data_IF_900436728356
#
_entry.id   IF_900436728356
#
_cell.length_a   1.000
_cell.length_b   1.000
_cell.length_c   1.000
_cell.angle_alpha   90.00
_cell.angle_beta   90.00
_cell.angle_gamma   90.00
#
_symmetry.space_group_name_H-M   'P 1'
#
loop_
_entity.id
_entity.type
_entity.pdbx_description
1 polymer ?
#
# COMPACT_ATOMS: atom_id res chain seq x y z
N UNK A 1 29.03 -2.94 -29.37
CA UNK A 1 28.41 -3.98 -28.27
C UNK A 1 27.08 -3.86 -28.06
N UNK A 2 26.66 -5.54 -28.11
CA UNK A 2 25.31 -5.27 -28.45
C UNK A 2 25.33 -6.25 -27.03
N UNK A 3 24.63 -5.16 -26.31
CA UNK A 3 23.85 -6.06 -24.98
C UNK A 3 22.22 -6.80 -25.35
N UNK A 4 22.89 -8.22 -24.83
CA UNK A 4 21.77 -9.13 -25.22
C UNK A 4 20.93 -8.78 -23.59
N UNK A 5 19.64 -8.15 -24.18
CA UNK A 5 18.94 -7.87 -23.15
C UNK A 5 18.02 -9.50 -22.82
N UNK A 6 17.66 -9.66 -21.63
CA UNK A 6 17.42 -10.78 -21.53
C UNK A 6 16.11 -10.80 -21.60
N UNK A 7 14.91 -12.11 -22.04
CA UNK A 7 14.18 -11.42 -22.43
C UNK A 7 12.93 -11.76 -22.08
N UNK A 8 11.57 -10.54 -21.80
CA UNK A 8 10.80 -10.32 -20.89
C UNK A 8 10.13 -11.65 -20.22
N UNK A 9 9.36 -11.88 -19.34
CA UNK A 9 8.37 -12.67 -18.93
C UNK A 9 7.50 -13.35 -19.44
N UNK A 10 7.19 -12.51 -20.23
CA UNK A 10 5.94 -12.87 -21.44
C UNK A 10 6.93 -13.61 -22.62
N UNK A 11 7.98 -13.45 -23.20
CA UNK A 11 8.97 -13.32 -24.18
C UNK A 11 9.57 -15.12 -24.09
N UNK A 12 9.92 -15.26 -22.42
CA UNK A 12 10.48 -16.38 -22.19
C UNK A 12 9.24 -17.50 -21.88
N UNK A 13 8.43 -17.05 -21.85
CA UNK A 13 6.95 -18.00 -21.62
C UNK A 13 6.42 -18.50 -23.30
N UNK A 14 6.49 -17.20 -23.96
CA UNK A 14 6.22 -17.90 -25.41
C UNK A 14 7.16 -19.14 -26.09
N UNK A 15 8.73 -18.38 -25.73
CA UNK A 15 9.61 -19.71 -26.47
C UNK A 15 9.72 -21.21 -25.53
N UNK A 16 9.25 -21.58 -24.19
CA UNK A 16 8.55 -22.47 -23.42
C UNK A 16 7.59 -23.45 -24.09
N UNK A 17 6.36 -22.43 -24.79
CA UNK A 17 5.62 -23.06 -25.37
C UNK A 17 5.77 -23.83 -26.68
N UNK A 18 6.40 -22.91 -27.60
CA UNK A 18 6.74 -23.18 -28.89
C UNK A 18 8.01 -24.52 -29.02
N UNK A 19 8.84 -24.26 -27.74
CA UNK A 19 9.25 -26.17 -27.67
C UNK A 19 8.72 -27.26 -27.45
N UNK A 20 7.75 -26.96 -26.52
CA UNK A 20 6.49 -28.07 -26.23
C UNK A 20 5.96 -28.50 -26.58
N UNK A 21 5.53 -28.22 -28.10
CA UNK A 21 4.80 -28.30 -28.54
C UNK A 21 5.04 -29.29 -29.78
N UNK A 22 6.77 -28.75 -30.27
CA UNK A 22 7.46 -29.39 -31.06
C UNK A 22 7.81 -30.79 -30.85
N UNK A 23 8.00 -31.30 -29.35
CA UNK A 23 8.25 -32.32 -28.94
C UNK A 23 7.40 -33.66 -28.73
N UNK A 24 5.75 -33.08 -28.60
CA UNK A 24 4.36 -33.54 -28.36
C UNK A 24 4.86 -34.76 -26.98
N UNK A 25 5.68 -34.26 -26.08
CA UNK A 25 5.46 -35.42 -24.98
C UNK A 25 4.31 -34.98 -23.95
N UNK A 26 2.96 -35.56 -24.00
CA UNK A 26 1.65 -35.24 -23.34
C UNK A 26 1.92 -34.90 -21.93
N UNK A 27 2.64 -35.45 -21.17
CA UNK A 27 2.77 -35.41 -19.37
C UNK A 27 3.73 -34.38 -19.32
N UNK A 28 5.04 -34.10 -20.15
CA UNK A 28 5.70 -32.83 -20.07
C UNK A 28 4.92 -31.62 -20.28
N UNK A 29 4.08 -31.53 -21.54
CA UNK A 29 3.08 -30.74 -21.33
C UNK A 29 2.27 -30.77 -20.11
N UNK A 30 1.23 -31.24 -19.79
CA UNK A 30 0.26 -31.39 -18.66
C UNK A 30 1.30 -31.02 -17.54
N UNK A 31 2.36 -31.22 -17.19
CA UNK A 31 3.13 -30.71 -16.09
C UNK A 31 3.76 -29.04 -16.04
N UNK A 32 3.76 -28.28 -17.08
CA UNK A 32 4.25 -27.51 -17.64
C UNK A 32 2.61 -26.44 -17.55
N UNK A 33 1.52 -27.06 -18.03
CA UNK A 33 0.10 -26.86 -18.06
C UNK A 33 -0.20 -26.25 -16.57
N UNK A 34 0.08 -27.28 -15.41
CA UNK A 34 -0.10 -27.00 -14.14
C UNK A 34 1.23 -26.12 -13.39
N UNK A 35 1.87 -25.87 -14.20
CA UNK A 35 3.41 -24.64 -13.35
C UNK A 35 2.57 -23.74 -13.98
N UNK A 36 2.16 -23.26 -15.64
CA UNK A 36 1.48 -22.13 -15.70
C UNK A 36 0.36 -21.78 -14.87
N UNK A 37 -0.78 -22.15 -14.94
CA UNK A 37 -2.02 -21.99 -13.69
C UNK A 37 -1.54 -21.87 -12.20
N UNK A 38 -0.39 -22.67 -12.15
CA UNK A 38 -0.26 -21.74 -10.18
C UNK A 38 0.69 -19.97 -10.92
N UNK A 39 1.23 -20.04 -11.48
CA UNK A 39 1.98 -18.71 -11.82
C UNK A 39 0.96 -17.57 -12.41
N UNK A 40 0.02 -18.21 -12.78
CA UNK A 40 -1.32 -17.39 -13.29
C UNK A 40 -1.99 -16.90 -12.22
N UNK A 41 -2.39 -17.93 -11.51
CA UNK A 41 -2.92 -17.74 -9.12
C UNK A 41 -1.97 -16.26 -8.85
N UNK A 42 -0.64 -17.07 -8.98
CA UNK A 42 0.60 -15.81 -8.06
C UNK A 42 0.14 -14.37 -8.94
N UNK A 43 -0.18 -14.22 -10.02
CA UNK A 43 -0.34 -13.23 -10.49
C UNK A 43 -1.12 -12.77 -10.23
N UNK A 44 -2.56 -13.69 -10.41
CA UNK A 44 -3.97 -12.58 -10.01
C UNK A 44 -3.86 -12.35 -8.42
N UNK A 45 -2.82 -12.90 -7.67
CA UNK A 45 -3.18 -12.61 -6.03
C UNK A 45 -1.73 -11.45 -6.04
N UNK A 46 -1.09 -10.84 -6.79
CA UNK A 46 -0.28 -9.81 -7.07
C UNK A 46 -0.82 -8.54 -7.51
N UNK A 47 -2.01 -8.81 -8.48
CA UNK A 47 -2.63 -7.81 -9.24
C UNK A 47 -3.62 -7.24 -7.96
N UNK A 48 -4.00 -7.89 -7.09
CA UNK A 48 -4.78 -7.75 -6.36
C UNK A 48 -4.72 -7.15 -5.30
N UNK A 49 -3.36 -7.52 -4.55
CA UNK A 49 -3.12 -6.42 -3.38
C UNK A 49 -2.21 -5.57 -4.43
N UNK A 50 -2.01 -5.11 -5.58
CA UNK A 50 -1.56 -3.65 -6.44
C UNK A 50 -2.69 -3.07 -6.27
N UNK A 51 -3.54 -3.87 -6.59
CA UNK A 51 -5.01 -2.74 -6.66
C UNK A 51 -5.54 -2.31 -5.11
N UNK A 52 -5.57 -2.97 -4.26
CA UNK A 52 -6.03 -2.67 -3.06
C UNK A 52 -4.68 -2.00 -2.45
N UNK A 53 -3.91 -1.84 -2.86
CA UNK A 53 -2.58 -0.76 -2.19
C UNK A 53 -3.27 0.12 -3.09
N UNK A 54 -3.51 0.42 -4.18
CA UNK A 54 -3.71 1.79 -4.99
C UNK A 54 -4.92 2.29 -4.41
N UNK A 55 -5.83 1.92 -4.25
CA UNK A 55 -7.33 2.81 -3.97
C UNK A 55 -7.31 2.82 -2.17
N UNK A 56 -6.22 2.80 -1.15
CA UNK A 56 -5.56 2.78 -0.19
C UNK A 56 -5.20 3.66 -0.25
N UNK A 57 -3.91 4.16 -1.23
CA UNK A 57 -3.86 5.21 -1.26
C UNK A 57 -4.31 6.66 -1.79
N UNK A 58 -4.94 6.24 -3.33
CA UNK A 58 -6.07 7.13 -3.39
C UNK A 58 -6.70 7.61 -2.18
N UNK A 59 -7.30 7.04 -1.45
CA UNK A 59 -8.38 7.49 -0.21
C UNK A 59 -7.60 7.82 0.35
N UNK A 60 -6.34 7.81 1.11
CA UNK A 60 -5.69 8.64 1.33
C UNK A 60 -5.44 10.23 1.28
N UNK A 61 -4.93 9.99 -0.26
CA UNK A 61 -4.92 11.25 -1.05
C UNK A 61 -6.05 12.19 -0.72
N UNK A 62 -7.09 11.17 -1.00
CA UNK A 62 -8.75 12.13 -0.71
C UNK A 62 -8.97 12.79 0.59
N UNK A 63 -8.42 12.19 1.34
CA UNK A 63 -8.46 12.58 2.58
C UNK A 63 -7.39 13.73 3.02
N UNK A 64 -6.32 14.25 2.29
CA UNK A 64 -5.74 15.02 2.04
C UNK A 64 -6.34 16.54 1.80
N UNK A 65 -6.59 15.79 0.52
CA UNK A 65 -7.60 17.14 -0.13
C UNK A 65 -8.36 18.17 0.46
N UNK A 66 -8.33 19.35 0.68
CA UNK A 66 -8.88 19.93 1.35
C UNK A 66 -9.11 20.13 2.94
N UNK A 67 -7.64 19.51 3.51
CA UNK A 67 -7.38 19.18 4.35
C UNK A 67 -6.78 20.80 5.15
N UNK A 68 -7.00 20.97 6.68
CA UNK A 68 -6.19 22.43 7.22
C UNK A 68 -5.68 22.01 8.04
N UNK A 69 -4.74 23.00 8.14
CA UNK A 69 -3.50 22.83 8.92
C UNK A 69 -3.58 23.70 9.97
N UNK A 70 -4.14 23.66 11.15
CA UNK A 70 -4.19 24.53 12.22
C UNK A 70 -3.75 24.32 13.37
N UNK A 71 -2.51 25.65 14.15
CA UNK A 71 -2.30 25.40 15.36
C UNK A 71 -3.41 25.97 16.43
N UNK A 72 -3.82 25.21 17.21
CA UNK A 72 -5.00 24.99 18.49
C UNK A 72 -4.40 25.62 19.59
N UNK A 73 -5.10 25.75 20.67
CA UNK A 73 -4.47 26.09 22.10
C UNK A 73 -3.34 25.12 22.77
N UNK A 74 -3.55 23.96 22.35
CA UNK A 74 -2.40 22.97 22.59
C UNK A 74 -1.25 23.45 22.33
N UNK A 75 -0.41 23.74 23.19
CA UNK A 75 1.34 23.61 22.58
C UNK A 75 2.10 23.15 21.99
N UNK A 76 2.51 22.58 20.70
CA UNK A 76 3.33 21.73 20.10
C UNK A 76 2.12 20.59 19.21
N UNK A 77 0.88 21.20 19.17
CA UNK A 77 0.22 20.05 18.44
C UNK A 77 0.01 20.75 16.95
N UNK A 78 -0.13 20.55 16.05
CA UNK A 78 -0.84 20.70 14.85
C UNK A 78 -1.83 20.29 14.29
N UNK A 79 -2.97 20.64 14.15
CA UNK A 79 -4.28 19.30 13.70
C UNK A 79 -4.51 19.52 12.09
N UNK A 80 -4.75 18.77 11.49
CA UNK A 80 -4.99 18.14 10.16
C UNK A 80 -7.01 17.99 10.23
N UNK A 81 -7.61 19.11 9.98
CA UNK A 81 -8.98 19.52 9.53
C UNK A 81 -9.70 19.14 8.81
N UNK A 82 -10.62 19.06 8.39
CA UNK A 82 -11.61 18.89 7.27
C UNK A 82 -13.51 19.03 7.70
N UNK A 83 -14.09 19.43 7.19
CA UNK A 83 -15.20 19.78 7.34
C UNK A 83 -15.83 19.59 9.29
N UNK A 84 -14.77 20.27 10.01
CA UNK A 84 -15.22 20.77 11.45
C UNK A 84 -14.44 19.28 12.21
N UNK A 85 -13.91 17.67 11.34
CA UNK A 85 -13.26 16.85 12.12
C UNK A 85 -11.82 17.26 12.36
N UNK A 86 -10.91 16.55 13.66
CA UNK A 86 -9.73 15.97 13.21
C UNK A 86 -9.49 14.62 12.81
N UNK A 87 -9.06 14.78 11.88
CA UNK A 87 -8.61 13.47 11.09
C UNK A 87 -7.01 13.23 11.80
N UNK A 88 -5.90 14.09 12.21
CA UNK A 88 -4.72 13.81 11.93
C UNK A 88 -4.27 14.98 13.19
N UNK A 89 -3.60 14.16 14.17
CA UNK A 89 -2.83 15.72 15.15
C UNK A 89 -1.75 15.33 14.89
N UNK A 90 -0.15 15.95 14.91
CA UNK A 90 1.00 16.23 14.52
C UNK A 90 1.35 16.62 15.86
N UNK A 91 2.05 16.36 17.14
CA UNK A 91 2.50 16.42 18.40
C UNK A 91 4.04 16.18 18.38
N UNK A 92 5.00 17.69 18.26
CA UNK A 92 5.92 17.64 18.61
C UNK A 92 6.32 17.08 19.86
N UNK A 93 6.46 15.99 20.76
CA UNK A 93 7.21 15.74 21.84
C UNK A 93 8.44 16.10 22.18
N UNK A 94 8.97 15.61 23.27
CA UNK A 94 10.60 16.48 23.66
C UNK A 94 11.47 15.65 23.17
N UNK A 95 11.31 14.10 22.70
CA UNK A 95 12.12 13.09 21.86
C UNK A 95 11.58 12.61 20.89
N UNK A 96 10.37 12.58 20.31
CA UNK A 96 10.28 12.01 19.12
C UNK A 96 8.88 12.67 18.60
N UNK A 97 8.26 12.50 17.72
CA UNK A 97 7.27 13.73 16.67
C UNK A 97 6.05 12.12 16.74
N UNK A 98 5.12 12.67 17.18
CA UNK A 98 4.25 11.95 16.87
C UNK A 98 3.10 12.31 16.50
N UNK A 99 2.44 11.22 15.40
CA UNK A 99 1.18 11.52 14.27
C UNK A 99 0.02 10.56 14.21
N UNK A 100 -1.07 11.11 15.44
CA UNK A 100 -1.85 10.39 16.24
C UNK A 100 -3.06 10.43 15.19
N UNK A 101 -3.76 9.69 15.17
CA UNK A 101 -4.42 9.55 13.56
C UNK A 101 -5.83 9.11 14.38
N UNK A 102 -6.87 9.70 14.21
CA UNK A 102 -8.13 9.36 14.66
C UNK A 102 -8.66 8.06 13.88
N UNK A 103 -9.43 7.00 15.19
CA UNK A 103 -9.72 5.82 14.92
C UNK A 103 -10.95 5.72 14.06
N UNK A 104 -11.63 6.25 14.57
CA UNK A 104 -13.30 5.99 13.75
C UNK A 104 -12.87 6.52 12.43
N UNK A 105 -12.23 7.60 11.72
CA UNK A 105 -12.69 8.61 10.70
C UNK A 105 -10.97 7.76 9.48
N UNK A 106 -10.24 7.67 10.18
CA UNK A 106 -8.99 7.06 9.48
C UNK A 106 -8.47 5.46 10.03
N UNK A 107 -8.30 5.06 11.00
CA UNK A 107 -7.82 4.27 11.40
C UNK A 107 -8.62 2.53 10.98
N UNK A 108 -10.04 2.81 11.34
CA UNK A 108 -10.95 2.09 11.08
C UNK A 108 -11.57 1.81 9.72
N UNK A 109 -10.75 2.81 9.19
CA UNK A 109 -11.41 2.32 7.38
C UNK A 109 -10.07 1.21 6.91
N UNK A 110 -9.11 1.24 7.41
CA UNK A 110 -8.12 0.64 6.74
C UNK A 110 -8.21 -1.08 7.59
N UNK A 111 -8.74 -0.97 8.81
CA UNK A 111 -9.11 -2.27 9.47
C UNK A 111 -10.62 -2.86 8.92
N UNK A 112 -11.10 -2.07 8.87
CA UNK A 112 -12.64 -2.43 8.17
C UNK A 112 -12.70 -2.99 6.71
N UNK A 113 -12.29 -1.94 6.02
CA UNK A 113 -12.51 -1.96 4.27
C UNK A 113 -11.45 -2.66 4.07
N UNK A 114 -10.29 -2.32 4.06
CA UNK A 114 -8.97 -3.34 3.48
C UNK A 114 -8.56 -3.96 4.54
N UNK A 115 -8.73 -4.80 5.61
CA UNK A 115 -8.60 -5.65 6.22
C UNK A 115 -7.32 -5.46 6.68
N UNK A 116 -6.80 -4.85 6.68
CA UNK A 116 -5.45 -4.31 7.55
C UNK A 116 -5.02 -4.38 9.21
N UNK A 117 -4.46 -5.39 9.65
CA UNK A 117 -4.18 -5.29 11.12
C UNK A 117 -3.27 -4.07 11.56
N UNK A 118 -3.01 -4.29 12.86
CA UNK A 118 -3.10 -2.78 13.43
C UNK A 118 -1.31 -2.13 13.11
N UNK A 119 -0.39 -3.30 12.66
CA UNK A 119 1.04 -3.04 11.90
C UNK A 119 1.20 -3.21 10.67
N UNK A 120 0.11 -3.14 9.80
CA UNK A 120 -0.36 -3.04 8.37
C UNK A 120 -0.26 -1.97 8.23
N UNK A 121 -1.87 -1.71 9.00
CA UNK A 121 -2.29 -0.03 8.90
C UNK A 121 -1.27 0.87 9.42
N UNK A 122 -0.38 0.81 10.80
CA UNK A 122 0.82 1.91 10.86
C UNK A 122 1.93 2.04 9.99
N UNK A 123 2.53 0.48 9.22
CA UNK A 123 3.20 0.96 8.43
C UNK A 123 2.45 1.80 7.16
N UNK A 124 1.28 1.29 6.44
CA UNK A 124 0.79 1.90 5.39
C UNK A 124 0.55 3.44 5.73
N UNK A 125 0.37 3.33 6.81
CA UNK A 125 -0.19 5.51 6.85
C UNK A 125 1.51 5.85 7.12
N UNK A 126 2.47 5.20 7.84
CA UNK A 126 3.84 6.00 7.93
C UNK A 126 4.23 5.92 5.96
N UNK A 127 4.04 5.01 5.18
CA UNK A 127 4.51 5.18 3.88
C UNK A 127 4.41 6.45 3.33
N UNK A 128 2.43 6.78 3.75
CA UNK A 128 2.02 7.71 3.18
C UNK A 128 2.10 8.94 3.33
N UNK A 129 2.48 9.29 4.61
CA UNK A 129 2.86 10.16 5.55
C UNK A 129 4.12 10.62 4.82
N UNK A 130 5.05 9.71 4.83
CA UNK A 130 6.36 10.20 4.16
C UNK A 130 6.31 10.64 2.80
N UNK A 131 5.75 9.92 1.83
CA UNK A 131 5.51 9.57 0.30
C UNK A 131 4.55 11.61 0.11
N UNK A 132 3.55 11.99 1.22
CA UNK A 132 2.89 13.17 0.77
C UNK A 132 3.07 14.29 1.46
N UNK A 133 2.98 14.36 2.84
CA UNK A 133 3.23 14.74 3.46
C UNK A 133 5.24 15.69 4.21
N UNK A 134 6.00 14.61 3.24
CA UNK A 134 7.32 14.65 3.41
C UNK A 134 8.07 14.85 5.01
N UNK A 135 7.02 14.56 5.51
CA UNK A 135 7.69 13.96 7.19
C UNK A 135 8.24 12.65 7.30
N UNK A 136 9.77 12.20 7.53
CA UNK A 136 10.61 11.30 7.71
C UNK A 136 10.46 11.03 9.45
N UNK A 137 10.72 9.35 9.99
CA UNK A 137 11.15 9.52 11.35
C UNK A 137 9.50 9.99 11.96
N UNK A 138 8.34 10.08 11.70
CA UNK A 138 7.27 9.95 12.32
C UNK A 138 6.50 8.49 12.64
N UNK A 139 5.88 8.44 13.76
CA UNK A 139 5.09 7.22 14.32
C UNK A 139 3.85 7.62 14.28
N UNK A 140 2.88 6.49 13.48
CA UNK A 140 1.48 6.60 13.15
C UNK A 140 0.91 6.32 14.71
N UNK A 141 -0.02 6.47 15.38
CA UNK A 141 -0.51 6.07 16.20
C UNK A 141 -2.10 6.15 16.47
N UNK A 142 -3.17 5.07 16.79
CA UNK A 142 -4.66 5.33 17.21
C UNK A 142 -4.54 6.47 18.12
N UNK A 143 -5.22 7.17 17.92
CA UNK A 143 -6.23 8.31 18.70
C UNK A 143 -7.40 7.92 18.89
N UNK A 144 -8.19 7.42 19.94
CA UNK A 144 -9.43 8.08 20.31
C UNK A 144 -10.04 9.16 21.04
N UNK A 145 -10.54 9.89 20.27
CA UNK A 145 -11.68 10.65 20.76
C UNK A 145 -12.08 10.86 22.17
N UNK A 146 -11.91 11.63 23.43
CA UNK A 146 -12.01 11.73 24.77
C UNK A 146 -13.50 12.07 24.82
#
# INVERSE_FOLDING_TARGET
MNTLESPSPIEELENQIKKLIKDSKPAEMEQWFRSLLNQIEELENKIDKLIKHEEMEQWFQSLLNGIQIEIDDYPGSLFYKKDGNVFFELYQGSKRTYFYCDYDLVWSVFHNKYKLNYDETQEFIRMMIEQYLKMSNVLPLVYHKQ
#
